data_IF_458821480628
#
_entry.id   IF_458821480628
#
_cell.length_a   1.000
_cell.length_b   1.000
_cell.length_c   1.000
_cell.angle_alpha   90.00
_cell.angle_beta   90.00
_cell.angle_gamma   90.00
#
_symmetry.space_group_name_H-M   'P 1'
#
loop_
_entity.id
_entity.type
_entity.pdbx_description
1 polymer ?
#
# COMPACT_ATOMS: atom_id res chain seq x y z
N UNK A 1 -30.25 32.57 61.21
CA UNK A 1 -31.20 31.38 61.10
C UNK A 1 -31.40 31.41 59.47
N UNK A 2 -30.99 30.25 59.27
CA UNK A 2 -30.12 29.31 59.17
C UNK A 2 -29.49 29.07 57.67
N UNK A 3 -28.58 28.04 57.20
CA UNK A 3 -28.15 26.91 57.41
C UNK A 3 -27.07 26.53 56.51
N UNK A 4 -26.19 26.22 57.09
CA UNK A 4 -24.84 25.72 55.86
C UNK A 4 -24.97 24.46 55.48
N UNK A 5 -24.69 24.67 53.89
CA UNK A 5 -24.87 23.20 53.49
C UNK A 5 -23.53 23.10 53.35
N UNK A 6 -23.24 21.42 53.78
CA UNK A 6 -22.04 21.10 54.00
C UNK A 6 -22.05 20.02 52.61
N UNK A 7 -20.65 20.62 51.55
CA UNK A 7 -20.71 19.94 50.79
C UNK A 7 -19.40 19.20 51.00
N UNK A 8 -19.86 17.57 51.18
CA UNK A 8 -19.07 16.91 51.69
C UNK A 8 -17.73 16.56 50.24
N UNK A 9 -16.86 17.18 50.72
CA UNK A 9 -15.76 17.16 49.80
C UNK A 9 -14.91 15.35 50.11
N UNK A 10 -15.04 15.11 49.40
CA UNK A 10 -14.24 13.10 49.06
C UNK A 10 -12.73 13.74 49.60
N UNK A 11 -12.16 13.86 50.43
CA UNK A 11 -11.12 14.07 51.61
C UNK A 11 -9.87 13.15 50.43
N UNK A 12 -9.24 14.22 49.46
CA UNK A 12 -7.91 13.11 49.05
C UNK A 12 -7.12 12.53 49.03
N UNK A 13 -6.87 12.31 50.92
CA UNK A 13 -6.30 11.80 51.91
C UNK A 13 -6.65 10.02 51.93
N UNK A 14 -8.10 10.18 51.65
CA UNK A 14 -8.75 8.94 52.29
C UNK A 14 -8.18 7.68 50.85
N UNK A 15 -7.95 8.15 49.42
CA UNK A 15 -7.72 7.65 48.30
C UNK A 15 -6.40 6.97 48.54
N UNK A 16 -5.10 7.81 49.36
CA UNK A 16 -3.87 7.75 49.91
C UNK A 16 -4.01 6.42 50.56
N UNK A 17 -4.89 6.53 51.84
CA UNK A 17 -4.80 5.30 52.79
C UNK A 17 -5.04 4.23 52.50
N UNK A 18 -6.04 4.34 51.25
CA UNK A 18 -6.53 2.72 51.14
C UNK A 18 -5.33 2.35 50.35
N UNK A 19 -4.45 2.70 49.21
CA UNK A 19 -3.30 2.62 48.88
C UNK A 19 -2.34 1.75 49.35
N UNK A 20 -2.09 2.80 50.51
CA UNK A 20 -0.80 2.73 51.80
C UNK A 20 -1.55 1.41 52.49
N UNK A 21 -2.78 1.09 52.78
CA UNK A 21 -3.22 -0.12 53.16
C UNK A 21 -2.66 -1.37 52.60
N UNK A 22 -3.14 -1.30 51.05
CA UNK A 22 -3.06 -2.24 50.47
C UNK A 22 -1.41 -2.79 49.57
N UNK A 23 -0.67 -1.56 50.18
CA UNK A 23 0.93 -1.77 50.03
C UNK A 23 1.21 -2.60 50.81
N UNK A 24 1.02 -1.73 52.43
CA UNK A 24 1.64 -2.58 53.87
C UNK A 24 0.96 -4.01 53.98
N UNK A 25 -0.09 -4.31 53.74
CA UNK A 25 -1.04 -5.49 53.86
C UNK A 25 -1.53 -5.84 52.71
N UNK A 26 -0.78 -6.61 51.21
CA UNK A 26 -0.58 -7.60 50.09
C UNK A 26 -1.67 -8.76 50.25
N UNK A 27 -1.81 -9.13 51.43
CA UNK A 27 -2.75 -10.32 51.82
C UNK A 27 -4.09 -10.03 51.91
N UNK A 28 -4.93 -10.61 51.69
CA UNK A 28 -6.69 -10.66 51.54
C UNK A 28 -6.99 -10.96 53.48
N UNK A 29 -7.64 -10.05 54.16
CA UNK A 29 -8.00 -10.44 55.20
C UNK A 29 -8.83 -11.90 55.66
N UNK A 30 -9.26 -12.20 54.91
CA UNK A 30 -9.33 -13.76 54.54
C UNK A 30 -8.55 -14.77 54.88
N UNK A 31 -7.31 -14.39 54.07
CA UNK A 31 -6.27 -15.24 54.03
C UNK A 31 -5.08 -15.11 55.23
N UNK A 32 -5.65 -14.13 56.18
CA UNK A 32 -4.92 -14.05 57.69
C UNK A 32 -5.80 -14.82 58.21
N UNK A 33 -6.58 -14.26 58.38
CA UNK A 33 -8.09 -15.39 59.52
C UNK A 33 -7.74 -16.46 59.04
N UNK A 34 -8.08 -17.12 58.04
CA UNK A 34 -7.52 -19.03 57.20
C UNK A 34 -6.17 -19.47 58.25
N UNK A 35 -5.11 -18.39 58.50
CA UNK A 35 -3.89 -18.40 58.54
C UNK A 35 -3.74 -18.99 60.29
N UNK A 36 -4.63 -17.93 60.85
CA UNK A 36 -4.88 -17.77 62.62
C UNK A 36 -5.65 -19.25 62.71
N UNK A 37 -6.53 -19.14 61.81
CA UNK A 37 -7.76 -20.49 62.65
C UNK A 37 -7.40 -21.65 62.20
N UNK A 38 -6.00 -22.06 60.89
CA UNK A 38 -5.94 -23.49 60.58
C UNK A 38 -4.40 -23.49 60.96
N UNK A 39 -3.77 -23.31 62.00
CA UNK A 39 -2.09 -23.03 62.16
C UNK A 39 -1.14 -24.05 61.27
N UNK A 40 0.04 -23.82 61.23
CA UNK A 40 0.55 -24.19 59.95
C UNK A 40 0.87 -25.63 60.29
N UNK A 41 0.18 -26.40 59.09
CA UNK A 41 0.38 -27.79 58.81
C UNK A 41 1.81 -28.00 58.24
N UNK A 42 2.26 -29.05 59.08
CA UNK A 42 3.61 -29.65 58.78
C UNK A 42 3.60 -30.12 57.28
N UNK A 43 4.45 -29.66 56.42
CA UNK A 43 4.40 -29.87 55.31
C UNK A 43 5.20 -31.04 54.98
N UNK A 44 4.34 -32.42 55.09
CA UNK A 44 5.05 -33.57 54.72
C UNK A 44 5.79 -34.01 53.74
N UNK A 45 6.77 -34.43 53.32
CA UNK A 45 7.99 -34.71 52.67
C UNK A 45 7.40 -35.33 51.46
N UNK A 46 6.18 -36.06 50.87
CA UNK A 46 4.97 -36.34 50.46
C UNK A 46 4.58 -34.91 49.72
N UNK A 47 4.16 -33.85 50.18
CA UNK A 47 3.72 -32.34 50.12
C UNK A 47 4.76 -31.79 49.22
N UNK A 48 5.91 -31.67 49.57
CA UNK A 48 7.14 -31.29 49.35
C UNK A 48 7.73 -31.30 48.02
N UNK A 49 7.68 -32.98 47.92
CA UNK A 49 8.21 -33.79 46.32
C UNK A 49 7.01 -33.09 45.53
N UNK A 50 5.81 -33.04 45.78
CA UNK A 50 4.86 -33.06 44.82
C UNK A 50 4.57 -31.56 44.03
N UNK A 51 5.05 -30.84 45.15
CA UNK A 51 4.91 -28.80 44.92
C UNK A 51 6.13 -28.66 43.53
N UNK A 52 7.47 -29.93 44.13
CA UNK A 52 8.63 -29.76 43.36
C UNK A 52 8.38 -30.46 41.96
N UNK A 53 7.86 -31.67 41.60
CA UNK A 53 7.18 -32.25 40.72
C UNK A 53 6.62 -31.50 39.80
N UNK A 54 5.69 -30.84 40.42
CA UNK A 54 4.85 -29.83 39.41
C UNK A 54 5.71 -28.63 39.05
N UNK A 55 6.46 -27.86 39.65
CA UNK A 55 7.36 -26.86 39.85
C UNK A 55 8.52 -27.69 38.73
N UNK A 56 8.68 -28.58 38.70
CA UNK A 56 9.92 -29.06 37.57
C UNK A 56 8.87 -29.34 36.16
N UNK A 57 7.50 -29.59 36.01
CA UNK A 57 6.82 -29.54 34.85
C UNK A 57 6.05 -28.07 34.45
N UNK A 58 6.11 -27.85 35.35
CA UNK A 58 5.77 -26.33 34.43
C UNK A 58 7.20 -25.54 34.28
N UNK A 59 8.02 -25.71 34.87
CA UNK A 59 9.80 -25.41 33.74
C UNK A 59 9.97 -25.57 32.76
N UNK A 60 9.53 -26.94 32.57
CA UNK A 60 9.76 -27.94 31.32
C UNK A 60 8.73 -27.64 30.38
N UNK A 61 7.32 -27.35 30.66
CA UNK A 61 6.69 -26.88 29.87
C UNK A 61 6.59 -25.70 29.20
N UNK A 62 7.37 -24.42 30.03
CA UNK A 62 7.80 -23.59 29.46
C UNK A 62 8.77 -23.45 28.89
N UNK A 63 9.71 -24.07 29.14
CA UNK A 63 10.90 -24.46 27.96
C UNK A 63 10.43 -24.71 26.69
N UNK A 64 9.82 -25.68 26.25
CA UNK A 64 9.25 -26.55 25.42
C UNK A 64 8.69 -25.34 24.51
N UNK A 65 7.54 -24.61 25.37
CA UNK A 65 7.00 -23.46 24.57
C UNK A 65 7.52 -22.23 24.49
N UNK A 66 9.05 -21.77 24.70
CA UNK A 66 9.67 -20.90 24.15
C UNK A 66 10.31 -21.44 23.26
N UNK A 67 10.67 -22.45 23.36
CA UNK A 67 11.57 -23.59 21.74
C UNK A 67 10.62 -23.50 21.01
N UNK A 68 9.22 -23.88 20.63
CA UNK A 68 8.37 -24.14 19.78
C UNK A 68 8.40 -22.29 19.06
N UNK A 69 7.92 -21.63 19.84
CA UNK A 69 8.02 -20.08 19.87
C UNK A 69 8.79 -19.87 19.32
N UNK A 70 10.01 -19.97 19.54
CA UNK A 70 11.42 -19.45 18.85
C UNK A 70 12.12 -20.46 17.57
N UNK A 71 10.94 -21.48 16.70
CA UNK A 71 10.90 -21.62 15.46
C UNK A 71 11.23 -21.17 14.47
N UNK A 72 12.40 -20.94 13.78
CA UNK A 72 13.39 -20.39 13.19
C UNK A 72 13.03 -19.50 12.65
N UNK A 73 12.74 -17.94 12.73
CA UNK A 73 12.84 -17.03 11.81
C UNK A 73 13.71 -16.84 10.69
N UNK A 74 14.90 -17.76 10.63
CA UNK A 74 15.53 -18.32 9.89
C UNK A 74 15.33 -19.09 8.67
N UNK A 75 14.54 -19.85 8.87
CA UNK A 75 14.39 -20.43 7.50
C UNK A 75 13.18 -19.94 6.86
N UNK A 76 12.14 -19.26 7.79
CA UNK A 76 11.24 -18.35 6.95
C UNK A 76 11.99 -17.31 6.27
N UNK A 77 13.17 -16.74 6.56
CA UNK A 77 14.10 -15.46 5.89
C UNK A 77 14.49 -16.14 4.91
N UNK A 78 15.19 -17.49 4.91
CA UNK A 78 15.69 -18.08 3.79
C UNK A 78 14.87 -18.53 2.60
N UNK A 79 13.85 -19.16 3.21
CA UNK A 79 12.84 -19.51 1.98
C UNK A 79 12.20 -18.39 1.26
N UNK A 80 11.43 -17.19 2.18
CA UNK A 80 11.35 -15.86 1.30
C UNK A 80 12.54 -15.23 0.29
N UNK A 81 13.68 -15.32 0.76
CA UNK A 81 14.75 -15.26 -0.08
C UNK A 81 14.68 -15.75 -1.27
N UNK A 82 14.31 -16.91 -1.10
CA UNK A 82 14.45 -18.69 -2.30
C UNK A 82 13.72 -18.54 -3.32
N UNK A 83 12.24 -17.74 -2.68
CA UNK A 83 11.11 -17.43 -3.72
C UNK A 83 11.42 -16.09 -4.17
N UNK A 84 11.81 -15.22 -3.30
CA UNK A 84 12.45 -13.85 -4.40
C UNK A 84 13.05 -14.29 -5.53
N UNK A 85 14.59 -14.67 -4.85
CA UNK A 85 15.34 -15.30 -6.15
C UNK A 85 15.01 -16.13 -7.37
N UNK A 86 13.75 -16.71 -6.82
CA UNK A 86 13.23 -17.29 -8.02
C UNK A 86 12.01 -17.06 -8.69
N UNK A 87 11.48 -15.76 -8.20
CA UNK A 87 10.45 -14.95 -8.71
C UNK A 87 11.47 -13.83 -10.07
N UNK A 88 12.70 -13.38 -9.08
CA UNK A 88 13.43 -12.20 -9.93
C UNK A 88 14.12 -13.21 -10.91
N UNK A 89 14.41 -14.42 -10.94
CA UNK A 89 15.41 -15.22 -12.56
C UNK A 89 13.53 -15.22 -13.07
N UNK A 90 12.67 -15.80 -13.02
CA UNK A 90 11.33 -16.05 -13.82
C UNK A 90 10.90 -14.86 -14.97
N UNK A 91 10.96 -13.53 -13.90
CA UNK A 91 11.25 -11.81 -14.83
C UNK A 91 12.02 -11.57 -15.51
N UNK A 92 13.75 -12.18 -15.47
CA UNK A 92 14.79 -11.98 -15.91
C UNK A 92 14.29 -13.30 -17.49
N UNK A 93 13.63 -14.20 -17.09
CA UNK A 93 13.40 -14.98 -18.04
C UNK A 93 12.26 -14.41 -19.17
N UNK A 94 11.44 -14.33 -18.32
CA UNK A 94 10.15 -13.68 -19.01
C UNK A 94 10.64 -12.41 -19.90
N UNK A 95 11.72 -11.51 -19.29
CA UNK A 95 12.08 -10.57 -20.03
C UNK A 95 12.84 -10.41 -21.53
N UNK A 96 13.93 -11.78 -21.42
CA UNK A 96 14.82 -12.09 -22.23
C UNK A 96 13.48 -12.99 -23.03
N UNK A 97 12.47 -13.19 -22.91
CA UNK A 97 11.49 -13.64 -24.12
C UNK A 97 10.69 -12.63 -24.51
N UNK A 98 10.21 -11.42 -23.85
CA UNK A 98 9.99 -10.51 -24.87
C UNK A 98 10.46 -10.09 -25.64
N UNK A 99 12.04 -9.92 -25.36
CA UNK A 99 13.22 -9.12 -25.59
C UNK A 99 13.53 -10.04 -27.71
N UNK A 100 13.18 -11.23 -27.17
CA UNK A 100 14.15 -12.17 -28.28
C UNK A 100 12.77 -12.41 -29.13
N UNK A 101 11.10 -12.61 -28.87
CA UNK A 101 10.34 -11.95 -29.69
C UNK A 101 9.65 -10.81 -30.42
N UNK A 102 10.64 -9.98 -29.70
CA UNK A 102 10.43 -8.32 -30.35
C UNK A 102 11.79 -8.44 -31.44
N UNK A 103 13.10 -8.94 -31.16
CA UNK A 103 13.49 -9.40 -31.89
C UNK A 103 13.24 -10.54 -33.41
N UNK A 104 12.19 -11.27 -33.15
CA UNK A 104 11.93 -12.13 -33.78
C UNK A 104 10.84 -11.34 -34.97
N UNK A 105 10.01 -10.41 -34.19
CA UNK A 105 8.94 -9.36 -35.00
C UNK A 105 9.69 -8.76 -35.79
N UNK A 106 10.86 -7.86 -35.44
CA UNK A 106 11.52 -6.65 -36.13
C UNK A 106 12.10 -7.33 -37.57
N UNK A 107 12.94 -9.15 -36.93
CA UNK A 107 13.21 -9.87 -38.41
C UNK A 107 12.40 -10.25 -39.26
N UNK A 108 10.43 -9.98 -39.18
CA UNK A 108 9.53 -10.64 -40.02
C UNK A 108 9.32 -9.17 -40.34
N UNK A 109 9.34 -7.92 -39.94
CA UNK A 109 8.76 -6.63 -40.26
C UNK A 109 9.66 -6.23 -41.44
N UNK A 110 9.19 -5.74 -42.69
CA UNK A 110 9.42 -5.80 -43.91
C UNK A 110 10.12 -4.44 -43.69
N UNK A 111 10.64 -4.10 -44.54
CA UNK A 111 11.49 -2.69 -44.32
C UNK A 111 10.44 -1.33 -44.71
N UNK A 112 9.20 -1.67 -45.13
CA UNK A 112 7.91 -1.13 -45.42
C UNK A 112 7.57 -0.38 -44.35
N UNK A 113 7.61 -1.15 -43.07
CA UNK A 113 7.02 -0.89 -41.72
C UNK A 113 7.73 0.58 -40.61
N UNK A 114 9.28 1.44 -41.81
CA UNK A 114 9.69 2.10 -40.82
C UNK A 114 8.55 3.47 -40.09
N UNK A 115 7.75 3.45 -41.12
CA UNK A 115 6.36 4.63 -40.73
C UNK A 115 5.51 3.93 -39.55
N UNK A 116 5.27 2.42 -39.24
CA UNK A 116 4.50 2.20 -38.08
C UNK A 116 5.19 1.84 -37.06
N UNK A 117 6.99 1.44 -37.00
CA UNK A 117 7.33 1.63 -35.70
C UNK A 117 8.05 2.94 -35.26
N UNK A 118 7.71 4.07 -35.91
CA UNK A 118 7.94 5.58 -35.58
C UNK A 118 6.45 5.82 -35.37
N UNK A 119 5.65 4.97 -35.75
CA UNK A 119 4.37 5.73 -35.39
C UNK A 119 3.94 5.17 -33.59
N UNK A 120 4.23 4.04 -33.27
CA UNK A 120 4.12 3.05 -32.69
C UNK A 120 5.35 3.81 -31.03
N UNK A 121 6.48 3.97 -31.18
CA UNK A 121 7.41 4.95 -30.55
C UNK A 121 6.61 6.17 -29.74
N UNK A 122 6.06 7.03 -31.28
CA UNK A 122 5.41 8.67 -30.92
C UNK A 122 4.31 8.26 -30.03
N UNK A 123 3.52 7.08 -30.40
CA UNK A 123 2.46 6.36 -29.17
C UNK A 123 2.87 6.40 -27.33
N UNK A 124 3.84 5.68 -27.63
CA UNK A 124 4.92 5.48 -26.14
C UNK A 124 5.45 6.57 -25.68
N UNK A 125 5.75 7.19 -26.39
CA UNK A 125 6.57 8.57 -26.21
C UNK A 125 5.66 9.77 -25.66
N UNK A 126 4.20 9.34 -26.47
CA UNK A 126 3.19 10.40 -26.15
C UNK A 126 3.15 11.75 -26.81
N UNK A 127 3.80 11.50 -27.55
CA UNK A 127 4.00 13.20 -28.74
C UNK A 127 3.25 13.18 -29.65
N UNK A 128 2.03 12.42 -30.08
CA UNK A 128 0.90 12.52 -30.98
C UNK A 128 -0.30 12.24 -30.30
N UNK A 129 -1.28 12.65 -30.34
CA UNK A 129 -2.77 12.72 -30.11
C UNK A 129 -3.20 11.23 -30.35
N UNK A 130 -3.83 11.00 -30.06
CA UNK A 130 -4.21 9.70 -29.78
C UNK A 130 -6.06 9.68 -29.41
N UNK A 131 -6.82 8.69 -30.44
CA UNK A 131 -8.18 8.26 -30.05
C UNK A 131 -8.62 6.76 -30.13
N UNK A 132 -9.25 6.50 -29.06
CA UNK A 132 -9.83 5.19 -28.97
C UNK A 132 -10.52 5.08 -27.80
N UNK A 133 -11.27 3.59 -28.16
CA UNK A 133 -12.21 3.34 -26.88
C UNK A 133 -11.14 3.39 -25.68
N UNK A 134 -12.00 3.52 -24.15
CA UNK A 134 -11.63 3.58 -23.29
C UNK A 134 -11.99 3.62 -21.87
N UNK A 135 -11.96 3.91 -20.68
CA UNK A 135 -12.84 4.78 -19.56
C UNK A 135 -12.47 5.95 -19.20
N UNK A 136 -13.25 6.87 -18.75
CA UNK A 136 -12.87 7.88 -17.63
C UNK A 136 -13.06 7.39 -16.30
N UNK A 137 -11.90 7.66 -15.25
CA UNK A 137 -11.87 8.03 -13.70
C UNK A 137 -12.24 9.17 -13.26
N UNK A 138 -13.39 9.28 -12.83
CA UNK A 138 -13.66 10.44 -12.22
C UNK A 138 -13.49 10.31 -10.18
N UNK A 139 -12.50 10.71 -10.00
CA UNK A 139 -12.48 10.72 -8.13
C UNK A 139 -12.47 12.44 -8.44
N UNK A 140 -13.50 12.19 -7.15
CA UNK A 140 -13.98 14.10 -6.61
C UNK A 140 -13.62 14.02 -4.88
N UNK A 141 -13.57 14.95 -4.74
CA UNK A 141 -12.92 15.54 -3.24
C UNK A 141 -14.53 15.25 -2.04
N UNK A 142 -14.72 15.14 -0.99
CA UNK A 142 -15.45 14.92 -0.13
C UNK A 142 -16.03 16.48 -0.37
N UNK A 143 -17.13 16.81 -0.54
CA UNK A 143 -18.02 18.55 -0.14
C UNK A 143 -17.93 18.50 1.33
N UNK A 144 -18.23 18.96 1.70
CA UNK A 144 -18.78 19.63 3.74
C UNK A 144 -17.68 20.09 4.33
N UNK A 145 -17.80 20.80 5.82
CA UNK A 145 -16.87 21.42 6.47
C UNK A 145 -16.30 20.12 7.07
N UNK A 146 -15.03 20.33 6.93
CA UNK A 146 -13.79 19.19 7.61
C UNK A 146 -13.26 18.71 6.52
N UNK A 147 -13.08 19.98 5.10
CA UNK A 147 -12.18 20.15 3.81
C UNK A 147 -10.39 19.58 4.08
N UNK A 148 -10.26 19.16 5.32
CA UNK A 148 -8.96 18.02 5.31
C UNK A 148 -8.49 16.91 5.49
N UNK A 149 -9.57 16.20 5.04
CA UNK A 149 -9.58 14.95 5.58
C UNK A 149 -10.20 13.85 4.48
N UNK A 150 -10.82 14.86 3.05
CA UNK A 150 -11.84 13.73 2.29
C UNK A 150 -11.03 14.29 1.15
N UNK A 151 -9.81 15.45 1.31
CA UNK A 151 -9.00 15.16 -0.54
C UNK A 151 -8.48 14.74 -1.10
N UNK A 152 -8.66 14.06 -2.38
CA UNK A 152 -8.39 12.75 -3.39
C UNK A 152 -6.66 13.83 -3.24
N UNK A 153 -5.69 12.89 -3.16
CA UNK A 153 -4.30 13.09 -2.91
C UNK A 153 -3.49 12.45 -3.95
N UNK A 154 -2.59 13.12 -4.28
CA UNK A 154 -1.07 12.59 -5.70
C UNK A 154 -0.82 11.04 -5.66
N UNK A 155 -1.49 10.34 -4.30
CA UNK A 155 -0.76 8.75 -4.10
C UNK A 155 -2.01 8.46 -5.30
N UNK A 156 -3.28 8.95 -4.71
CA UNK A 156 -4.48 8.08 -5.16
C UNK A 156 -4.57 8.53 -6.51
N UNK A 157 -3.83 9.23 -7.19
CA UNK A 157 -4.75 9.63 -8.57
C UNK A 157 -2.84 8.69 -9.24
N UNK A 158 -2.16 8.88 -8.96
CA UNK A 158 -0.73 7.86 -9.05
C UNK A 158 -1.04 6.32 -9.30
N UNK A 159 -2.12 5.81 -7.74
CA UNK A 159 -2.63 4.62 -7.82
C UNK A 159 -3.16 4.12 -8.91
N UNK A 160 -4.25 5.34 -9.28
CA UNK A 160 -4.95 4.80 -10.23
C UNK A 160 -4.81 4.56 -11.95
N UNK A 161 -3.64 5.78 -11.97
CA UNK A 161 -2.73 5.43 -13.02
C UNK A 161 -1.87 4.90 -13.09
N UNK A 162 -1.09 3.66 -12.25
CA UNK A 162 -0.04 2.94 -12.34
C UNK A 162 -1.13 1.60 -12.45
N UNK A 163 -2.36 1.49 -11.93
CA UNK A 163 -3.45 0.38 -12.05
C UNK A 163 -3.50 0.09 -14.03
N UNK A 164 -3.91 1.03 -14.50
CA UNK A 164 -4.55 1.45 -15.74
C UNK A 164 -2.99 1.32 -16.64
N UNK A 165 -1.71 1.31 -16.53
CA UNK A 165 -0.72 1.11 -17.09
C UNK A 165 -0.41 -0.15 -16.63
N UNK A 166 -0.64 -0.83 -15.45
CA UNK A 166 -0.55 -2.90 -15.76
C UNK A 166 -1.59 -3.02 -16.19
N UNK A 167 -2.93 -2.67 -16.68
CA UNK A 167 -4.24 -3.16 -17.49
C UNK A 167 -4.06 -3.27 -18.81
N UNK A 168 -2.96 -2.67 -19.38
CA UNK A 168 -2.93 -2.61 -20.68
C UNK A 168 -3.54 -1.02 -21.36
N UNK A 169 -3.60 -0.15 -20.20
CA UNK A 169 -3.72 1.16 -20.91
C UNK A 169 -2.59 1.92 -22.08
N UNK A 170 -3.30 2.32 -23.21
CA UNK A 170 -2.09 2.38 -24.31
C UNK A 170 -1.92 4.22 -23.94
N UNK A 171 -2.77 4.51 -23.69
CA UNK A 171 -2.61 6.30 -23.17
C UNK A 171 -3.33 6.43 -22.11
N UNK A 172 -3.00 7.36 -20.90
CA UNK A 172 -3.78 8.04 -19.89
C UNK A 172 -3.27 9.29 -19.91
N UNK A 173 -4.12 10.22 -19.64
CA UNK A 173 -4.42 11.89 -19.22
C UNK A 173 -5.28 11.73 -17.77
N UNK A 174 -4.99 13.20 -17.27
CA UNK A 174 -5.49 13.39 -16.12
C UNK A 174 -6.38 15.32 -16.12
N UNK A 175 -7.16 15.39 -16.00
CA UNK A 175 -7.88 16.77 -16.53
C UNK A 175 -7.28 17.24 -17.65
N UNK A 176 -7.38 16.45 -19.10
CA UNK A 176 -6.65 16.69 -20.02
C UNK A 176 -4.82 16.71 -20.32
N UNK A 177 -4.40 16.37 -19.23
CA UNK A 177 -2.85 16.59 -19.08
C UNK A 177 -2.22 15.26 -19.46
N UNK A 178 -1.78 14.83 -20.88
CA UNK A 178 -0.99 13.50 -20.47
C UNK A 178 0.31 12.85 -20.08
N UNK A 179 -0.42 12.17 -19.75
CA UNK A 179 0.73 11.51 -19.43
C UNK A 179 1.74 10.92 -20.06
N UNK A 180 3.26 10.82 -20.05
CA UNK A 180 4.38 10.25 -20.44
C UNK A 180 5.50 10.31 -19.73
N UNK A 181 6.13 9.62 -19.85
CA UNK A 181 7.27 8.73 -19.36
C UNK A 181 8.20 10.31 -18.76
N UNK A 182 8.03 11.50 -18.57
CA UNK A 182 8.61 12.65 -17.76
C UNK A 182 7.81 12.92 -17.04
N UNK A 183 6.32 12.55 -16.88
CA UNK A 183 5.07 13.30 -16.46
C UNK A 183 5.44 13.32 -14.77
N UNK A 184 5.40 13.96 -14.00
CA UNK A 184 5.24 13.74 -12.98
C UNK A 184 3.94 14.22 -11.95
N UNK A 185 3.46 13.47 -11.24
CA UNK A 185 1.98 14.20 -10.05
C UNK A 185 2.39 14.07 -9.06
N UNK A 186 2.04 15.85 -8.09
CA UNK A 186 2.80 15.52 -7.28
C UNK A 186 1.74 16.86 -6.00
N UNK A 187 1.90 16.42 -5.00
CA UNK A 187 1.02 17.48 -3.96
C UNK A 187 1.80 18.81 -4.06
N UNK A 188 1.19 19.90 -4.05
CA UNK A 188 1.95 21.32 -3.90
C UNK A 188 1.08 22.20 -3.31
N UNK A 189 1.22 22.48 -1.72
CA UNK A 189 0.04 23.26 -0.36
C UNK A 189 -1.23 22.02 -0.92
N UNK A 190 -2.54 23.23 -1.27
CA UNK A 190 -3.50 22.85 -1.54
C UNK A 190 -4.11 22.15 -2.77
N UNK A 191 -2.78 22.06 -3.85
CA UNK A 191 -3.49 21.88 -5.37
C UNK A 191 -2.48 20.91 -5.63
N UNK A 192 -2.88 19.56 -6.19
CA UNK A 192 -2.51 18.64 -7.19
C UNK A 192 -1.51 19.56 -8.56
N UNK A 193 -0.27 19.29 -9.15
CA UNK A 193 0.20 19.60 -9.91
C UNK A 193 0.44 18.03 -10.90
N UNK A 194 0.13 18.06 -12.41
CA UNK A 194 0.51 17.42 -13.01
C UNK A 194 1.70 17.92 -14.13
N UNK A 195 3.00 17.52 -14.21
CA UNK A 195 4.11 18.71 -14.36
C UNK A 195 4.10 20.41 -13.50
N UNK A 196 4.01 20.82 -14.45
CA UNK A 196 3.45 22.31 -13.80
C UNK A 196 1.84 23.00 -13.86
N UNK A 197 1.08 21.63 -14.45
CA UNK A 197 -0.49 22.26 -14.30
C UNK A 197 -1.07 21.99 -12.69
N UNK A 198 -1.43 22.89 -12.43
CA UNK A 198 -2.32 23.14 -11.08
C UNK A 198 -4.08 21.89 -12.02
N UNK A 199 -4.58 21.08 -11.17
CA UNK A 199 -5.61 20.45 -11.00
C UNK A 199 -6.53 20.44 -10.09
N UNK A 200 -7.74 20.18 -9.79
CA UNK A 200 -8.60 20.66 -9.18
C UNK A 200 -9.84 19.33 -9.28
N UNK A 201 -10.17 19.18 -8.20
CA UNK A 201 -11.52 18.30 -8.19
C UNK A 201 -12.55 18.53 -9.10
N UNK A 202 -13.51 17.90 -9.99
CA UNK A 202 -13.32 16.51 -9.92
C UNK A 202 -12.05 16.15 -10.22
N UNK A 203 -11.45 14.60 -10.45
CA UNK A 203 -10.30 14.31 -11.03
C UNK A 203 -10.12 13.70 -12.44
N UNK A 204 -10.61 13.62 -13.79
CA UNK A 204 -10.94 13.07 -14.72
C UNK A 204 -9.66 12.17 -14.73
N UNK A 205 -9.12 11.11 -14.45
CA UNK A 205 -8.39 10.27 -14.86
C UNK A 205 -8.98 9.79 -16.09
N UNK A 206 -8.51 9.72 -17.54
CA UNK A 206 -9.19 9.24 -18.66
C UNK A 206 -7.92 7.91 -19.25
N UNK A 207 -8.12 6.70 -20.00
CA UNK A 207 -7.33 5.87 -20.27
C UNK A 207 -8.25 5.53 -21.81
N UNK A 208 -7.13 5.24 -22.79
CA UNK A 208 -7.35 4.58 -23.86
C UNK A 208 -7.00 3.03 -23.76
N UNK A 209 -7.40 1.96 -24.04
CA UNK A 209 -7.81 0.56 -23.98
C UNK A 209 -8.50 -0.32 -23.93
N UNK A 210 -8.64 -1.51 -23.88
CA UNK A 210 -10.01 -2.37 -23.54
C UNK A 210 -10.22 -2.01 -21.86
N UNK A 211 -11.50 -1.49 -22.31
CA UNK A 211 -12.38 -0.71 -21.45
C UNK A 211 -12.69 -1.56 -20.26
N UNK A 212 -13.10 -2.98 -20.94
CA UNK A 212 -13.51 -4.29 -19.75
C UNK A 212 -12.27 -4.37 -18.83
N UNK A 213 -10.84 -4.83 -19.30
CA UNK A 213 -9.31 -5.09 -18.83
C UNK A 213 -9.27 -3.92 -17.77
N UNK A 214 -8.81 -2.60 -18.07
CA UNK A 214 -9.32 -1.37 -17.68
C UNK A 214 -10.41 -1.05 -16.13
N UNK A 215 -11.57 -1.37 -16.62
CA UNK A 215 -12.67 -1.18 -15.59
C UNK A 215 -12.59 -2.40 -14.57
N UNK A 216 -11.94 -3.67 -14.49
CA UNK A 216 -11.98 -4.54 -13.71
C UNK A 216 -10.29 -4.22 -12.87
N UNK A 217 -9.61 -3.74 -13.73
CA UNK A 217 -8.22 -3.44 -12.61
C UNK A 217 -8.18 -2.41 -11.78
N UNK A 218 -9.61 -1.66 -11.78
CA UNK A 218 -10.15 -0.73 -10.65
C UNK A 218 -10.76 -1.47 -9.05
N UNK A 219 -11.65 -2.16 -9.56
CA UNK A 219 -12.68 -2.67 -8.62
C UNK A 219 -11.47 -4.17 -8.18
N UNK A 220 -10.54 -4.57 -8.99
CA UNK A 220 -9.99 -6.03 -8.32
C UNK A 220 -8.47 -5.71 -7.74
N UNK A 221 -8.17 -6.65 -6.95
CA UNK A 221 -6.88 -6.88 -6.25
C UNK A 221 -6.89 -5.40 -5.36
N UNK A 222 -5.20 -5.24 -5.03
CA UNK A 222 -4.99 -4.23 -4.54
C UNK A 222 -5.54 -2.72 -4.60
N UNK A 223 -5.53 -2.91 -5.84
CA UNK A 223 -5.89 -1.27 -6.27
C UNK A 223 -7.72 -1.09 -5.45
N UNK A 224 -8.51 -1.95 -6.44
CA UNK A 224 -9.84 -1.74 -5.88
C UNK A 224 -9.98 -1.60 -4.10
N UNK A 225 -9.55 -2.92 -3.30
CA UNK A 225 -9.32 -2.89 -1.93
C UNK A 225 -8.67 -1.51 -1.56
N UNK A 226 -7.61 -0.77 -2.09
CA UNK A 226 -7.03 0.10 -1.61
C UNK A 226 -8.34 1.54 -2.20
N UNK A 227 -8.84 1.76 -2.91
CA UNK A 227 -10.01 2.85 -3.23
C UNK A 227 -10.71 2.63 -2.34
N UNK A 228 -11.57 1.53 -2.40
CA UNK A 228 -12.67 1.08 -1.51
C UNK A 228 -12.38 1.87 0.15
N UNK A 229 -11.15 1.55 0.82
CA UNK A 229 -10.67 1.64 1.81
C UNK A 229 -10.30 3.76 2.16
N UNK A 230 -9.80 4.30 1.04
CA UNK A 230 -9.71 5.31 1.02
C UNK A 230 -11.22 6.21 0.69
N UNK A 231 -11.94 5.90 0.07
CA UNK A 231 -13.54 6.09 0.19
C UNK A 231 -14.40 5.81 1.15
N UNK A 232 -13.95 4.68 1.81
CA UNK A 232 -14.52 4.58 3.52
C UNK A 232 -14.01 5.34 4.23
N UNK A 233 -12.72 5.84 4.04
CA UNK A 233 -12.07 6.57 5.74
C UNK A 233 -12.35 8.10 5.13
N UNK A 234 -12.15 8.34 3.82
CA UNK A 234 -12.00 9.79 3.36
C UNK A 234 -13.48 10.62 3.35
N UNK A 235 -14.47 9.40 2.52
CA UNK A 235 -15.79 10.07 2.02
C UNK A 235 -15.64 10.79 0.44
N UNK A 236 -13.96 10.33 -0.07
CA UNK A 236 -14.03 11.04 -1.36
C UNK A 236 -14.98 10.07 -2.08
N UNK A 237 -15.60 10.44 -3.81
CA UNK A 237 -15.85 9.60 -4.45
C UNK A 237 -15.41 9.23 -5.68
N UNK A 238 -15.38 7.87 -6.24
CA UNK A 238 -14.57 7.19 -7.49
C UNK A 238 -15.64 6.97 -8.09
N UNK A 239 -15.96 6.98 -9.33
CA UNK A 239 -16.77 6.90 -10.23
C UNK A 239 -15.99 6.35 -11.32
N UNK A 240 -16.16 5.51 -12.39
CA UNK A 240 -16.36 4.93 -13.63
C UNK A 240 -17.30 5.08 -15.05
N UNK A 241 -16.33 5.41 -15.96
CA UNK A 241 -17.46 5.41 -17.17
C UNK A 241 -16.89 5.09 -18.53
N UNK A 242 -17.30 4.17 -18.68
CA UNK A 242 -17.45 3.82 -20.38
C UNK A 242 -17.30 4.45 -21.57
N UNK A 243 -16.67 4.99 -22.46
CA UNK A 243 -16.19 5.54 -23.75
C UNK A 243 -15.56 5.05 -24.71
N UNK A 244 -17.01 5.12 -26.15
CA UNK A 244 -16.72 3.96 -27.13
C UNK A 244 -15.53 4.90 -27.87
N UNK A 245 -15.14 6.27 -27.89
CA UNK A 245 -14.42 6.66 -28.56
C UNK A 245 -13.34 7.95 -27.17
N UNK A 246 -12.58 7.94 -26.88
CA UNK A 246 -11.59 9.40 -26.61
C UNK A 246 -10.90 9.99 -26.73
N UNK A 247 -10.52 10.70 -26.64
CA UNK A 247 -9.31 12.13 -27.74
C UNK A 247 -8.29 12.60 -26.42
N UNK A 248 -7.27 12.46 -26.74
CA UNK A 248 -6.02 13.10 -25.52
C UNK A 248 -5.45 13.65 -26.58
N UNK A 249 -4.55 14.77 -26.31
CA UNK A 249 -3.53 15.76 -27.08
C UNK A 249 -2.25 15.00 -26.67
N UNK A 250 -1.59 15.50 -27.81
CA UNK A 250 0.06 15.24 -27.25
C UNK A 250 0.88 15.95 -26.31
N UNK A 251 1.69 15.20 -25.89
CA UNK A 251 2.70 15.79 -24.72
C UNK A 251 3.49 16.74 -25.24
N UNK A 252 3.78 17.75 -25.03
CA UNK A 252 4.82 18.36 -25.54
C UNK A 252 6.10 17.94 -24.52
N UNK A 253 6.87 17.50 -25.44
CA UNK A 253 8.30 17.63 -24.64
C UNK A 253 9.62 18.31 -24.86
N UNK A 254 10.21 18.65 -24.10
CA UNK A 254 11.26 19.98 -24.64
C UNK A 254 12.06 19.15 -25.43
N UNK A 255 12.88 19.20 -26.01
CA UNK A 255 13.72 18.39 -27.04
C UNK A 255 15.06 18.61 -26.45
N UNK A 256 15.68 17.63 -26.44
CA UNK A 256 17.01 17.14 -25.59
C UNK A 256 17.95 18.25 -26.44
N UNK A 257 19.23 19.20 -25.39
CA UNK A 257 19.94 19.61 -25.93
C UNK A 257 21.49 19.32 -25.89
N UNK A 258 21.49 18.01 -25.01
CA UNK A 258 23.31 17.28 -24.74
C UNK A 258 22.61 16.18 -25.24
N UNK A 259 21.62 15.36 -25.42
CA UNK A 259 21.72 14.09 -25.57
C UNK A 259 21.44 13.79 -27.01
N UNK A 260 22.39 13.45 -27.96
CA UNK A 260 22.64 12.54 -29.20
C UNK A 260 22.18 11.18 -28.82
N UNK A 261 21.64 10.45 -30.73
CA UNK A 261 21.58 9.43 -30.19
C UNK A 261 23.05 8.26 -30.64
N UNK A 262 22.75 7.54 -29.26
CA UNK A 262 24.47 6.86 -30.22
C UNK A 262 24.10 5.80 -31.86
N UNK A 263 24.94 6.26 -32.05
CA UNK A 263 25.07 5.44 -33.92
C UNK A 263 25.54 4.34 -33.11
N UNK A 264 24.93 3.20 -33.93
CA UNK A 264 25.11 1.84 -34.04
C UNK A 264 26.35 1.15 -34.94
N UNK A 265 27.89 1.62 -34.27
CA UNK A 265 28.35 1.40 -35.35
C UNK A 265 28.60 -0.10 -35.83
N UNK A 266 27.63 -0.77 -35.55
CA UNK A 266 27.38 -2.34 -35.77
C UNK A 266 27.21 -2.74 -37.49
N UNK A 267 26.95 -1.77 -37.94
CA UNK A 267 26.52 -1.80 -39.47
C UNK A 267 27.06 -1.90 -40.45
N UNK A 268 28.59 -2.11 -40.32
CA UNK A 268 29.77 -1.82 -41.36
C UNK A 268 30.80 -3.45 -41.29
N UNK A 269 30.56 -4.37 -41.85
CA UNK A 269 31.36 -5.33 -41.72
C UNK A 269 30.56 -6.66 -42.27
N UNK A 270 30.67 -6.30 -43.88
CA UNK A 270 30.24 -7.39 -44.95
C UNK A 270 30.54 -6.85 -46.21
N UNK A 271 31.92 -7.17 -46.60
CA UNK A 271 32.78 -7.06 -48.01
C UNK A 271 32.87 -8.40 -48.15
#
# INVERSE_FOLDING_TARGET
>A
MPDAGSTSGVDPAASMSLLTSLLANPLDAGYVHYRATHGPRPATLLGRVGVFVVALALGFSSVVATQSLRAPAGDVKADLKEQASRRSAQVEDLNNDVQSLGRAIEQYANPSTVTKTDSALALQSATVAVSGPGITVTLTDRSGPGKGSGAVRDQDLAMVVNALWAAGAEAISINDQRIGPSTYVRTAGAVILVNITPVSSPYDVTAVGDSNALSIALVRGNTGDYLSAVQSMTGMTVSTKVSPSLSMEALTLSAPEYATPAVDTNQGGTS
#
